data_IF_969027389315
#
_entry.id   IF_969027389315
#
_cell.length_a   1.000
_cell.length_b   1.000
_cell.length_c   1.000
_cell.angle_alpha   90.00
_cell.angle_beta   90.00
_cell.angle_gamma   90.00
#
_symmetry.space_group_name_H-M   'P 1'
#
loop_
_entity.id
_entity.type
_entity.pdbx_description
1 polymer ?
#
# COMPACT_ATOMS: atom_id res chain seq x y z
N UNK A 1 -10.31 13.37 -0.66
CA UNK A 1 -9.38 12.42 -0.20
C UNK A 1 -10.54 11.27 0.87
N UNK A 2 -10.32 10.50 0.87
CA UNK A 2 -10.71 9.87 1.65
C UNK A 2 -10.36 9.51 3.53
N UNK A 3 -10.39 10.32 4.24
CA UNK A 3 -10.54 11.06 5.64
C UNK A 3 -10.08 9.51 6.17
N UNK A 4 -10.89 9.00 6.31
CA UNK A 4 -10.77 7.40 6.89
C UNK A 4 -9.79 6.67 6.45
N UNK A 5 -9.80 6.87 5.18
CA UNK A 5 -8.41 6.14 4.80
C UNK A 5 -7.20 6.35 4.97
N UNK A 6 -6.82 7.82 4.99
CA UNK A 6 -5.80 8.29 5.92
C UNK A 6 -5.62 7.74 7.62
N UNK A 7 -6.31 7.90 8.22
CA UNK A 7 -6.11 7.67 9.18
C UNK A 7 -5.89 5.90 9.48
N UNK A 8 -6.59 5.16 8.69
CA UNK A 8 -6.07 3.69 8.67
C UNK A 8 -4.90 3.88 7.99
N UNK A 9 -4.41 4.11 7.27
CA UNK A 9 -2.47 4.46 6.18
C UNK A 9 -1.73 4.59 7.77
N UNK A 10 -2.22 5.06 8.63
CA UNK A 10 -1.20 5.50 9.69
C UNK A 10 -0.91 5.24 10.96
N UNK A 11 -2.10 4.05 11.01
CA UNK A 11 -2.26 3.48 11.95
C UNK A 11 -1.24 2.55 13.10
N UNK A 12 -0.15 1.54 12.13
CA UNK A 12 0.75 1.01 12.66
C UNK A 12 2.06 2.26 13.43
N UNK A 13 2.21 3.32 12.62
CA UNK A 13 2.80 4.06 13.61
C UNK A 13 2.72 4.82 14.42
N UNK A 14 1.30 5.07 15.22
CA UNK A 14 0.69 5.47 16.32
C UNK A 14 0.87 5.24 16.94
N UNK A 15 1.34 5.80 18.56
CA UNK A 15 1.38 5.47 20.03
C UNK A 15 0.56 5.00 20.00
N UNK A 16 0.41 3.77 21.77
CA UNK A 16 -0.67 3.69 22.05
C UNK A 16 -2.24 4.27 22.17
N UNK A 17 -1.13 5.65 22.74
CA UNK A 17 -2.92 6.42 23.18
C UNK A 17 -3.42 7.22 21.64
N UNK A 18 -3.05 7.40 20.45
CA UNK A 18 -2.95 8.01 19.04
C UNK A 18 -3.93 6.84 18.76
N UNK A 19 -3.56 5.44 18.97
CA UNK A 19 -4.10 4.61 18.02
C UNK A 19 -5.51 4.21 18.55
N UNK A 20 -6.07 4.64 19.94
CA UNK A 20 -6.67 4.78 20.96
C UNK A 20 -8.29 5.84 19.85
N UNK A 21 -7.27 7.29 19.87
CA UNK A 21 -8.03 8.19 19.19
C UNK A 21 -8.06 7.46 17.36
N UNK A 22 -7.59 7.17 16.89
CA UNK A 22 -7.63 6.40 15.66
C UNK A 22 -8.93 5.55 15.36
N UNK A 23 -8.86 4.52 16.53
CA UNK A 23 -9.69 3.55 16.44
C UNK A 23 -11.12 3.69 16.85
N UNK A 24 -11.34 5.02 17.85
CA UNK A 24 -12.78 5.78 17.90
C UNK A 24 -13.01 6.16 16.71
N UNK A 25 -12.52 7.16 16.27
CA UNK A 25 -13.13 7.61 14.96
C UNK A 25 -13.29 6.68 13.49
N UNK A 26 -12.45 5.93 13.78
CA UNK A 26 -12.84 5.01 12.25
C UNK A 26 -13.98 3.93 12.45
N UNK A 27 -14.88 3.88 13.92
CA UNK A 27 -15.98 3.12 14.60
C UNK A 27 -16.69 4.03 14.48
N UNK A 28 -16.58 5.19 14.76
CA UNK A 28 -17.81 6.32 15.22
C UNK A 28 -17.55 7.26 14.25
N UNK A 29 -17.06 7.58 12.89
CA UNK A 29 -16.72 8.98 12.42
C UNK A 29 -18.08 9.99 11.75
N UNK A 30 -19.17 9.61 11.78
CA UNK A 30 -20.71 10.28 11.95
C UNK A 30 -20.81 10.81 13.36
N UNK A 31 -20.63 10.07 14.41
CA UNK A 31 -20.91 10.71 15.83
C UNK A 31 -19.37 11.90 16.08
N UNK A 32 -18.36 11.90 15.57
CA UNK A 32 -17.34 12.28 15.58
C UNK A 32 -17.53 14.02 15.06
N UNK A 33 -18.08 14.35 14.22
CA UNK A 33 -18.08 15.57 12.93
C UNK A 33 -19.16 16.26 14.39
N UNK A 34 -20.03 15.59 15.49
CA UNK A 34 -20.37 16.84 15.92
C UNK A 34 -19.59 16.98 17.49
N UNK A 35 -18.55 16.13 17.71
CA UNK A 35 -17.72 16.39 19.27
C UNK A 35 -16.99 17.65 19.18
N UNK A 36 -16.64 18.26 20.27
CA UNK A 36 -15.75 18.79 20.14
C UNK A 36 -14.30 18.17 20.76
N UNK A 37 -13.18 18.21 21.24
CA UNK A 37 -12.04 18.16 21.09
C UNK A 37 -11.96 17.67 22.62
N UNK A 38 -12.29 18.10 23.21
CA UNK A 38 -12.65 17.93 24.88
C UNK A 38 -13.54 16.39 24.95
N UNK A 39 -14.40 16.22 24.42
CA UNK A 39 -15.20 14.94 24.49
C UNK A 39 -14.86 13.98 23.80
N UNK A 40 -13.85 14.32 22.26
CA UNK A 40 -12.89 13.12 21.53
C UNK A 40 -12.06 12.56 22.39
N UNK A 41 -11.39 13.55 23.36
CA UNK A 41 -10.42 13.10 24.22
C UNK A 41 -11.48 12.04 25.50
N UNK A 42 -12.06 12.58 26.15
CA UNK A 42 -12.69 11.87 27.16
C UNK A 42 -13.58 10.24 26.39
N UNK A 43 -13.27 10.25 25.37
CA UNK A 43 -14.22 9.29 24.68
C UNK A 43 -13.33 7.88 24.24
N UNK A 44 -12.28 8.87 24.09
CA UNK A 44 -10.84 8.26 23.29
C UNK A 44 -9.81 7.50 24.63
N UNK A 45 -10.24 7.90 25.57
CA UNK A 45 -9.39 7.76 27.02
C UNK A 45 -8.38 8.02 26.78
N UNK A 46 -7.89 9.84 26.76
CA UNK A 46 -6.79 10.49 26.28
C UNK A 46 -7.01 11.45 26.56
N UNK A 47 -5.53 12.59 26.65
CA UNK A 47 -5.78 13.92 26.85
C UNK A 47 -6.05 14.70 25.82
N UNK A 48 -6.59 16.08 25.31
CA UNK A 48 -6.37 16.84 24.21
C UNK A 48 -5.56 17.16 23.45
N UNK A 49 -4.28 17.02 24.29
CA UNK A 49 -2.44 17.19 23.32
C UNK A 49 -2.50 16.03 23.05
N UNK A 50 -3.05 14.59 22.86
CA UNK A 50 -2.91 13.73 22.18
C UNK A 50 -3.86 14.37 20.49
N UNK A 51 -4.97 14.49 21.38
CA UNK A 51 -6.07 14.47 19.61
C UNK A 51 -4.75 15.53 19.13
N UNK A 52 -4.12 16.67 19.08
CA UNK A 52 -3.47 17.45 18.34
C UNK A 52 -2.30 16.87 17.96
N UNK A 53 -1.79 16.35 19.04
CA UNK A 53 -0.87 15.58 17.90
C UNK A 53 -1.14 14.43 17.22
N UNK A 54 -1.77 13.61 17.42
CA UNK A 54 -2.51 12.67 16.53
C UNK A 54 -3.10 13.68 14.80
N UNK A 55 -3.81 14.49 14.61
CA UNK A 55 -4.39 15.20 13.97
C UNK A 55 -3.02 15.68 12.88
N UNK A 56 -2.34 16.13 13.78
CA UNK A 56 -0.90 16.86 12.93
C UNK A 56 -0.01 15.94 12.35
N UNK A 57 0.00 14.61 12.87
CA UNK A 57 1.08 13.47 13.04
C UNK A 57 0.22 12.73 11.52
N UNK A 58 -1.18 12.77 10.98
CA UNK A 58 -1.74 12.00 9.95
C UNK A 58 -1.99 13.53 8.88
N UNK A 59 -1.80 14.78 8.97
CA UNK A 59 -1.30 15.89 8.30
C UNK A 59 -2.13 16.47 8.26
N UNK A 60 -2.44 16.86 8.96
CA UNK A 60 -3.58 18.19 9.40
C UNK A 60 -2.89 19.05 10.04
N UNK A 61 -3.35 20.33 9.78
CA UNK A 61 -2.67 21.76 11.07
C UNK A 61 -3.21 21.69 12.36
N UNK A 62 -4.53 20.74 12.86
CA UNK A 62 -4.84 20.43 14.14
C UNK A 62 -5.72 20.04 13.64
N UNK A 63 -7.12 19.85 15.21
CA UNK A 63 -8.14 18.97 15.32
C UNK A 63 -8.84 19.94 14.29
N UNK A 64 -9.37 21.30 14.32
CA UNK A 64 -10.35 21.92 13.30
C UNK A 64 -10.17 21.97 12.10
N UNK A 65 -8.77 21.37 11.35
CA UNK A 65 -8.68 21.66 10.25
C UNK A 65 -9.03 20.37 10.00
N UNK A 66 -8.83 19.39 10.95
CA UNK A 66 -9.07 17.90 10.95
C UNK A 66 -10.47 17.60 10.85
N UNK A 67 -11.19 18.17 11.34
CA UNK A 67 -12.46 18.06 11.61
C UNK A 67 -13.34 18.50 10.59
N UNK A 68 -13.05 20.12 10.30
CA UNK A 68 -13.72 20.44 8.54
C UNK A 68 -13.36 19.04 7.49
N UNK A 69 -12.17 18.69 7.10
CA UNK A 69 -12.55 17.34 6.27
C UNK A 69 -12.82 16.07 6.85
N UNK A 70 -13.22 16.12 8.07
CA UNK A 70 -13.96 15.04 8.51
C UNK A 70 -15.41 15.53 8.23
N UNK A 71 -16.46 16.60 8.37
CA UNK A 71 -17.46 16.78 7.96
C UNK A 71 -17.73 17.00 6.51
N UNK A 72 -16.63 17.20 5.58
CA UNK A 72 -16.60 17.49 4.35
C UNK A 72 -16.64 15.97 3.74
N UNK A 73 -15.75 14.81 4.17
CA UNK A 73 -16.24 13.55 4.28
C UNK A 73 -17.65 12.89 4.39
N UNK A 74 -18.06 13.44 5.60
CA UNK A 74 -19.19 12.51 6.43
C UNK A 74 -20.37 12.92 5.16
N UNK A 75 -20.49 13.97 4.95
CA UNK A 75 -21.44 15.43 3.86
C UNK A 75 -21.53 14.36 2.53
N UNK A 76 -20.23 13.54 2.14
CA UNK A 76 -20.43 13.29 0.72
C UNK A 76 -20.59 11.71 0.57
N UNK A 77 -20.01 10.87 1.85
CA UNK A 77 -20.89 9.57 2.64
C UNK A 77 -22.27 9.25 2.57
N UNK A 78 -22.78 10.50 3.29
CA UNK A 78 -24.42 10.62 3.60
C UNK A 78 -25.37 10.35 2.08
N UNK A 79 -24.70 10.44 1.33
CA UNK A 79 -25.32 9.65 -0.02
C UNK A 79 -24.96 8.81 -0.46
N UNK A 80 -24.83 7.67 0.05
CA UNK A 80 -24.40 6.10 -0.41
C UNK A 80 -25.15 5.46 0.95
N UNK A 81 -26.65 5.20 0.28
CA UNK A 81 -27.52 4.38 1.33
C UNK A 81 -27.27 3.29 1.81
N UNK A 82 -26.94 3.49 3.06
CA UNK A 82 -26.67 1.75 4.28
C UNK A 82 -28.19 1.19 4.05
N UNK A 83 -29.11 1.45 3.50
CA UNK A 83 -29.93 0.62 3.96
C UNK A 83 -29.89 -0.48 2.63
N UNK A 84 -29.51 -0.19 1.91
CA UNK A 84 -28.76 -1.34 0.35
C UNK A 84 -27.73 -2.67 0.55
N UNK A 85 -26.56 -2.37 1.75
CA UNK A 85 -25.62 -2.89 1.71
C UNK A 85 -26.08 -4.55 3.20
N UNK A 86 -27.05 -5.14 2.81
CA UNK A 86 -27.13 -6.16 3.82
C UNK A 86 -26.92 -7.85 3.59
N UNK A 87 -26.35 -7.58 2.32
CA UNK A 87 -26.00 -9.18 2.20
C UNK A 87 -24.46 -9.07 2.06
N UNK A 88 -23.73 -10.10 2.64
CA UNK A 88 -22.22 -10.73 2.50
C UNK A 88 -21.37 -9.90 1.26
N UNK A 89 -21.71 -10.18 -0.08
CA UNK A 89 -22.02 -9.85 -1.32
C UNK A 89 -21.97 -8.35 -1.70
N UNK A 90 -22.87 -7.33 -1.54
CA UNK A 90 -22.86 -6.42 -1.45
C UNK A 90 -21.74 -5.19 -0.61
N UNK A 91 -21.54 -5.60 0.81
CA UNK A 91 -20.50 -5.81 1.53
C UNK A 91 -18.99 -5.85 0.79
N UNK A 92 -18.81 -7.03 0.43
CA UNK A 92 -17.47 -7.39 -0.50
C UNK A 92 -17.20 -6.12 -1.28
N UNK A 93 -18.17 -6.11 -2.68
CA UNK A 93 -18.36 -5.34 -3.42
C UNK A 93 -17.88 -3.95 -2.97
N UNK A 94 -19.17 -3.66 -2.24
CA UNK A 94 -18.37 -1.71 -1.74
C UNK A 94 -17.12 -1.96 -0.90
N UNK A 95 -16.77 -2.60 -0.02
CA UNK A 95 -15.02 -2.45 0.13
C UNK A 95 -14.07 -3.03 -0.61
N UNK A 96 -14.43 -3.71 -1.63
CA UNK A 96 -12.82 -3.54 -3.08
C UNK A 96 -13.15 -1.97 -3.81
N UNK A 97 -15.10 -1.83 -4.37
CA UNK A 97 -14.54 -0.29 -4.73
C UNK A 97 -13.95 0.92 -4.29
N UNK A 98 -14.67 1.10 -2.76
CA UNK A 98 -13.65 1.64 -1.70
C UNK A 98 -12.37 1.58 -1.64
N UNK A 99 -11.55 0.40 -1.47
CA UNK A 99 -10.35 0.31 -1.23
C UNK A 99 -9.62 0.63 -2.75
N UNK A 100 -10.06 0.22 -4.03
CA UNK A 100 -9.50 0.91 -5.25
C UNK A 100 -9.84 2.03 -5.08
N UNK A 101 -10.48 2.94 -5.32
CA UNK A 101 -10.91 4.43 -5.31
C UNK A 101 -9.85 4.93 -4.19
N UNK A 102 -9.98 4.82 -3.02
CA UNK A 102 -8.78 5.22 -2.17
C UNK A 102 -7.61 4.92 -2.96
N UNK A 103 -7.01 3.42 -3.18
CA UNK A 103 -6.03 3.06 -3.75
C UNK A 103 -5.80 4.39 -5.20
N UNK A 104 -6.63 4.50 -5.72
CA UNK A 104 -6.11 5.21 -6.90
C UNK A 104 -5.54 6.63 -7.08
N UNK A 105 -6.86 7.06 -5.54
CA UNK A 105 -6.25 8.34 -4.84
C UNK A 105 -4.91 8.50 -4.16
N UNK A 106 -4.63 7.67 -3.90
CA UNK A 106 -3.06 7.38 -3.36
C UNK A 106 -1.43 7.16 -4.25
N UNK A 107 -2.41 7.23 -5.27
CA UNK A 107 -1.40 7.07 -6.50
C UNK A 107 -0.48 8.34 -7.18
N UNK A 108 0.74 8.81 -6.73
CA UNK A 108 1.66 9.71 -7.35
C UNK A 108 2.43 9.35 -8.41
N UNK A 109 1.86 9.83 -9.82
CA UNK A 109 1.60 9.20 -11.35
C UNK A 109 3.97 9.68 -11.29
N UNK A 110 4.22 10.38 -10.52
CA UNK A 110 5.72 11.04 -10.78
C UNK A 110 6.35 9.69 -10.25
N UNK A 111 5.98 9.47 -9.28
CA UNK A 111 6.57 7.84 -8.18
C UNK A 111 6.40 6.86 -9.05
N UNK A 112 5.48 6.54 -9.78
CA UNK A 112 5.38 5.70 -10.77
C UNK A 112 5.74 5.54 -11.76
N UNK A 113 5.99 6.75 -12.42
CA UNK A 113 6.77 6.58 -13.72
C UNK A 113 8.21 6.65 -13.47
N UNK A 114 9.10 7.39 -11.98
CA UNK A 114 10.51 6.57 -11.51
C UNK A 114 10.75 5.23 -11.23
N UNK A 115 9.65 4.87 -10.65
CA UNK A 115 9.97 3.11 -10.39
C UNK A 115 9.94 2.42 -11.44
N UNK A 116 9.07 2.50 -12.49
CA UNK A 116 8.69 1.73 -13.71
C UNK A 116 10.01 2.44 -14.43
N UNK A 117 10.64 2.90 -14.60
CA UNK A 117 11.96 3.11 -14.82
C UNK A 117 13.06 2.66 -14.29
N UNK A 118 13.43 2.60 -13.11
CA UNK A 118 14.23 1.90 -12.53
C UNK A 118 13.94 0.06 -12.80
N UNK A 119 12.65 0.04 -13.05
CA UNK A 119 12.51 -1.90 -13.25
C UNK A 119 12.83 -2.25 -14.57
N UNK A 120 12.45 -1.27 -15.81
CA UNK A 120 13.08 -1.42 -16.91
C UNK A 120 14.65 -1.44 -16.65
N UNK A 121 15.12 -0.45 -16.38
CA UNK A 121 16.74 -0.26 -16.22
C UNK A 121 17.25 -1.50 -15.47
N UNK A 122 16.67 -2.25 -14.52
CA UNK A 122 17.18 -3.23 -13.95
C UNK A 122 17.76 -4.11 -14.29
N UNK A 123 19.44 -4.70 -14.22
CA UNK A 123 19.88 -5.79 -14.23
C UNK A 123 18.80 -7.31 -13.91
N UNK A 124 18.59 -7.01 -12.90
CA UNK A 124 17.72 -8.12 -12.38
C UNK A 124 17.18 -7.28 -11.27
N UNK A 125 15.54 -7.77 -10.78
CA UNK A 125 14.67 -7.73 -9.92
C UNK A 125 14.68 -8.38 -8.96
N UNK A 126 14.81 -8.01 -7.77
CA UNK A 126 14.60 -8.92 -6.05
C UNK A 126 13.27 -8.64 -5.88
N UNK A 127 12.56 -9.86 -5.40
CA UNK A 127 10.77 -9.50 -4.63
C UNK A 127 10.95 -9.92 -3.27
N UNK A 128 11.10 -8.94 -2.27
CA UNK A 128 10.98 -9.10 -1.00
C UNK A 128 9.83 -9.28 -0.48
N UNK A 129 9.22 -10.44 -0.24
CA UNK A 129 7.48 -10.37 0.52
C UNK A 129 7.73 -11.92 1.34
N UNK A 130 6.81 -11.91 2.21
CA UNK A 130 6.33 -13.14 3.33
C UNK A 130 5.10 -13.32 3.21
N UNK A 131 4.30 -14.65 3.88
CA UNK A 131 3.22 -14.49 3.83
C UNK A 131 2.11 -14.15 3.07
N UNK A 132 0.77 -13.87 3.15
CA UNK A 132 -0.12 -13.21 2.13
C UNK A 132 0.58 -12.36 1.04
N UNK A 133 0.94 -11.61 1.70
CA UNK A 133 2.19 -10.82 0.52
C UNK A 133 3.00 -11.23 -0.28
N UNK A 134 3.37 -12.71 -0.32
CA UNK A 134 3.67 -13.55 -1.23
C UNK A 134 3.01 -13.91 -2.42
N UNK A 135 1.50 -13.57 -2.72
CA UNK A 135 0.40 -13.87 -3.37
C UNK A 135 0.89 -12.71 -4.47
N UNK A 136 1.20 -11.31 -4.09
CA UNK A 136 1.34 -10.20 -4.64
C UNK A 136 2.39 -10.32 -5.76
N UNK A 137 3.61 -10.63 -4.65
CA UNK A 137 4.90 -10.83 -5.37
C UNK A 137 5.35 -11.89 -6.09
N UNK A 138 4.42 -13.08 -6.29
CA UNK A 138 4.71 -13.84 -7.60
C UNK A 138 3.75 -13.51 -8.60
N UNK A 139 2.74 -12.75 -8.42
CA UNK A 139 1.78 -12.22 -9.36
C UNK A 139 2.57 -11.05 -10.47
N UNK A 140 3.49 -10.47 -9.28
CA UNK A 140 4.27 -9.13 -10.17
C UNK A 140 5.78 -9.78 -10.94
N UNK A 141 6.47 -10.92 -10.00
CA UNK A 141 7.31 -11.96 -10.88
C UNK A 141 7.02 -12.00 -11.32
N UNK A 142 6.05 -13.32 -12.00
CA UNK A 142 5.47 -13.35 -13.32
C UNK A 142 4.85 -12.30 -14.12
N UNK A 143 4.68 -11.55 -14.00
CA UNK A 143 3.74 -10.46 -14.52
C UNK A 143 5.64 -9.50 -15.46
N UNK A 144 6.60 -9.15 -14.34
CA UNK A 144 7.55 -8.69 -15.01
C UNK A 144 8.56 -9.61 -15.97
N UNK A 145 8.37 -10.93 -15.38
CA UNK A 145 9.23 -12.09 -16.22
C UNK A 145 8.40 -11.93 -18.08
N UNK A 146 7.11 -11.61 -18.18
CA UNK A 146 6.54 -11.47 -19.30
C UNK A 146 7.01 -10.19 -19.82
N UNK A 147 7.40 -9.07 -19.23
CA UNK A 147 7.65 -8.11 -19.96
C UNK A 147 9.79 -8.06 -19.97
N UNK A 148 10.18 -9.54 -19.77
CA UNK A 148 11.30 -9.36 -20.44
C UNK A 148 12.02 -8.80 -19.67
N UNK A 149 11.66 -9.15 -18.31
CA UNK A 149 12.94 -8.49 -16.72
C UNK A 149 13.58 -10.02 -15.63
N UNK A 150 14.21 -9.89 -16.13
CA UNK A 150 14.98 -11.17 -14.77
C UNK A 150 14.41 -10.72 -13.29
N UNK A 151 13.53 -11.45 -13.04
CA UNK A 151 12.99 -11.43 -11.86
C UNK A 151 13.32 -12.43 -10.73
N UNK A 152 13.51 -12.03 -9.57
CA UNK A 152 13.82 -13.46 -8.98
C UNK A 152 13.06 -13.19 -7.15
N UNK A 153 11.97 -13.77 -6.69
CA UNK A 153 11.21 -14.20 -6.14
C UNK A 153 10.81 -15.52 -5.23
N UNK A 154 11.66 -15.73 -4.13
CA UNK A 154 11.66 -16.76 -3.04
C UNK A 154 10.87 -16.88 -2.51
N UNK A 155 9.61 -18.06 -2.07
CA UNK A 155 9.07 -17.72 -0.58
C UNK A 155 9.69 -17.88 0.63
N UNK A 156 11.09 -18.54 0.82
CA UNK A 156 11.69 -18.51 2.00
C UNK A 156 12.41 -17.22 2.33
N UNK A 157 12.14 -16.74 3.81
CA UNK A 157 12.31 -15.83 4.32
C UNK A 157 14.39 -15.20 4.82
N UNK A 158 14.65 -16.91 4.68
CA UNK A 158 16.08 -16.85 5.43
C UNK A 158 16.71 -17.01 3.56
N UNK A 159 16.32 -17.75 2.40
CA UNK A 159 17.09 -17.27 1.32
C UNK A 159 16.95 -16.17 1.12
N UNK A 160 15.62 -15.44 1.22
CA UNK A 160 15.18 -13.67 0.70
C UNK A 160 16.55 -13.14 1.23
N UNK A 161 16.92 -13.50 2.76
CA UNK A 161 18.24 -12.94 3.22
C UNK A 161 19.41 -13.23 2.41
N UNK A 162 19.37 -14.32 2.07
CA UNK A 162 21.01 -14.44 1.37
C UNK A 162 20.83 -13.98 0.10
N UNK A 163 19.89 -13.55 -0.90
CA UNK A 163 19.55 -13.16 -1.98
C UNK A 163 19.89 -11.61 -1.92
N UNK A 164 19.68 -10.74 -0.65
CA UNK A 164 19.57 -9.57 -0.58
C UNK A 164 21.00 -9.37 -0.12
N UNK A 165 21.63 -10.26 0.07
CA UNK A 165 23.53 -9.81 0.39
C UNK A 165 24.23 -9.84 -0.75
N UNK A 166 23.61 -10.50 -2.04
CA UNK A 166 24.00 -10.83 -3.34
C UNK A 166 23.69 -9.99 -4.28
N UNK A 167 22.66 -8.82 -4.22
CA UNK A 167 22.39 -7.29 -5.03
C UNK A 167 23.65 -6.79 -5.00
N UNK A 168 23.38 -6.35 -6.46
CA UNK A 168 24.54 -5.18 -6.68
C UNK A 168 23.50 -3.91 -7.23
N UNK A 169 24.64 -3.13 -7.27
CA UNK A 169 24.00 -1.50 -7.78
C UNK A 169 23.26 -1.74 -8.79
N UNK A 170 23.28 -2.37 -9.51
CA UNK A 170 22.38 -2.26 -10.79
C UNK A 170 21.17 -3.22 -10.67
N UNK A 171 21.21 -3.73 -9.56
CA UNK A 171 19.92 -4.47 -9.76
C UNK A 171 18.78 -3.49 -8.34
N UNK A 172 17.47 -3.89 -8.72
CA UNK A 172 16.27 -3.20 -7.83
C UNK A 172 15.55 -4.01 -7.23
N UNK A 173 15.42 -3.66 -5.35
CA UNK A 173 14.55 -4.97 -4.79
C UNK A 173 13.09 -3.85 -5.27
N UNK A 174 12.18 -5.09 -5.48
CA UNK A 174 11.06 -4.63 -4.93
C UNK A 174 9.99 -5.62 -3.52
N UNK A 175 9.85 -4.33 -2.37
CA UNK A 175 9.97 -5.09 -1.29
C UNK A 175 8.26 -5.06 -1.10
N UNK A 176 7.79 -5.96 -0.56
CA UNK A 176 6.31 -6.15 -0.44
C UNK A 176 6.11 -6.41 1.29
N UNK A 177 5.30 -5.49 1.74
CA UNK A 177 4.64 -5.69 3.23
C UNK A 177 3.32 -4.88 3.87
N UNK A 178 2.40 -5.64 3.60
CA UNK A 178 0.85 -4.58 3.78
C UNK A 178 1.67 -3.89 5.11
N UNK A 179 1.53 -4.56 6.13
CA UNK A 179 1.66 -3.70 7.57
C UNK A 179 2.73 -2.56 6.99
N UNK A 180 3.75 -2.70 6.19
CA UNK A 180 4.92 -1.98 5.74
C UNK A 180 5.85 -1.89 7.12
N UNK A 181 5.72 -3.34 8.61
CA UNK A 181 6.54 -3.62 9.24
C UNK A 181 7.79 -4.89 9.77
N UNK A 182 7.15 -5.57 8.61
CA UNK A 182 7.39 -7.24 8.40
C UNK A 182 9.03 -6.69 8.79
N UNK A 183 9.74 -7.89 9.78
CA UNK A 183 11.06 -7.99 10.22
C UNK A 183 11.88 -8.43 9.11
N UNK A 184 11.28 -9.61 8.56
CA UNK A 184 12.19 -10.42 7.21
C UNK A 184 12.41 -9.52 6.21
N UNK A 185 11.26 -9.01 5.83
CA UNK A 185 11.59 -7.79 4.77
C UNK A 185 11.93 -7.00 4.56
N UNK A 186 11.79 -6.35 5.52
CA UNK A 186 12.99 -4.79 6.66
C UNK A 186 14.38 -5.35 6.79
N UNK A 187 14.37 -6.58 7.08
CA UNK A 187 15.81 -7.20 6.83
C UNK A 187 16.99 -7.25 5.67
N UNK A 188 15.41 -7.97 4.55
CA UNK A 188 16.40 -7.76 3.28
C UNK A 188 16.60 -6.48 2.55
N UNK A 189 15.49 -5.50 2.86
CA UNK A 189 15.83 -4.20 2.30
C UNK A 189 17.45 -3.62 2.67
N UNK A 190 17.51 -3.78 4.29
CA UNK A 190 18.79 -2.71 4.98
C UNK A 190 19.47 -3.71 4.41
N UNK A 191 19.76 -4.82 4.18
CA UNK A 191 21.40 -5.79 3.41
C UNK A 191 21.61 -5.50 2.24
N UNK A 192 19.87 -5.25 1.61
CA UNK A 192 20.45 -4.97 0.03
C UNK A 192 20.47 -3.25 -0.34
N UNK A 193 20.57 -2.52 0.58
CA UNK A 193 21.08 -1.12 0.70
C UNK A 193 22.10 -0.91 1.07
N UNK A 194 23.22 -1.86 1.95
CA UNK A 194 24.42 -1.80 2.09
C UNK A 194 25.24 -1.90 0.14
N UNK A 195 24.64 -2.68 -0.64
CA UNK A 195 25.15 -2.97 -1.68
C UNK A 195 25.07 -1.80 -2.53
N UNK A 196 24.23 -0.85 -2.02
CA UNK A 196 23.35 0.06 -3.16
C UNK A 196 22.51 0.04 -3.92
N UNK A 197 22.06 -0.76 -3.63
CA UNK A 197 21.01 -1.18 -4.66
C UNK A 197 19.13 -0.62 -4.59
N UNK A 198 19.28 -0.03 -5.22
CA UNK A 198 18.13 0.27 -5.22
C UNK A 198 16.40 0.02 -4.89
N UNK A 199 15.82 0.51 -3.98
CA UNK A 199 14.80 -0.12 -3.23
C UNK A 199 13.42 0.54 -3.84
N UNK A 200 12.54 0.21 -4.06
CA UNK A 200 11.00 -0.10 -4.36
C UNK A 200 10.23 -0.42 -3.36
N UNK A 201 9.84 0.29 -2.45
CA UNK A 201 8.81 -0.56 -1.73
C UNK A 201 7.09 -0.35 -1.93
N UNK A 202 6.14 -0.93 -1.92
CA UNK A 202 4.87 -1.31 -1.68
C UNK A 202 4.74 -1.57 -0.37
N UNK A 203 3.28 -0.71 0.34
CA UNK A 203 2.56 -1.21 1.40
C UNK A 203 1.49 -0.69 1.49
N UNK A 204 0.37 -0.84 2.58
CA UNK A 204 -1.05 -0.30 2.84
C UNK A 204 -0.90 1.10 3.96
N UNK A 205 0.23 1.24 4.01
CA UNK A 205 0.18 2.12 5.31
C UNK A 205 1.67 3.16 4.82
N UNK A 206 1.24 4.56 4.86
CA UNK A 206 1.28 5.52 4.71
C UNK A 206 2.47 5.44 6.29
N UNK A 207 3.86 5.87 5.85
CA UNK A 207 4.98 6.26 7.04
C UNK A 207 5.35 4.88 7.77
N UNK A 208 4.67 3.76 7.10
CA UNK A 208 5.04 2.51 7.84
C UNK A 208 6.77 2.43 8.01
N UNK A 209 7.43 1.42 8.46
CA UNK A 209 8.42 1.45 8.57
C UNK A 209 9.52 0.84 7.40
N UNK A 210 9.14 0.28 6.13
CA UNK A 210 9.23 -0.35 4.57
C UNK A 210 8.69 1.20 3.85
N UNK A 211 8.11 2.25 3.93
CA UNK A 211 7.89 3.06 3.19
C UNK A 211 9.58 4.24 3.25
N UNK A 212 10.31 4.09 4.49
CA UNK A 212 11.13 5.21 5.00
C UNK A 212 12.41 4.89 4.55
N UNK A 213 12.56 3.08 4.29
CA UNK A 213 13.79 2.71 3.95
C UNK A 213 14.00 2.29 2.31
N UNK A 214 12.00 2.31 1.29
CA UNK A 214 12.37 2.56 0.12
C UNK A 214 12.97 3.78 -0.59
N UNK A 215 13.58 3.91 -1.55
CA UNK A 215 13.94 4.81 -2.40
C UNK A 215 12.69 5.41 -3.16
N UNK A 216 11.74 4.40 -3.45
CA UNK A 216 10.44 5.31 -3.79
C UNK A 216 9.51 4.16 -2.92
N UNK A 217 8.46 4.72 -2.66
CA UNK A 217 7.26 4.22 -1.88
C UNK A 217 6.09 4.29 -2.25
N UNK A 218 5.49 3.44 -3.20
CA UNK A 218 4.17 3.18 -3.18
C UNK A 218 3.32 2.58 -2.38
N UNK A 219 2.13 3.71 -2.17
CA UNK A 219 1.08 2.81 -1.18
C UNK A 219 -0.38 2.64 -1.83
N UNK A 220 -0.43 1.65 -1.68
CA UNK A 220 -1.99 1.20 -1.83
C UNK A 220 -2.51 1.62 -0.48
N UNK A 221 -4.53 1.70 -0.79
CA UNK A 221 -5.04 1.47 0.83
C UNK A 221 -5.05 0.17 1.29
N UNK A 222 -5.31 -0.01 2.71
CA UNK A 222 -6.10 -1.29 3.04
C UNK A 222 -7.32 -0.47 4.48
N UNK A 223 -8.51 -1.10 4.13
CA UNK A 223 -9.00 -0.67 5.99
C UNK A 223 -8.83 -2.58 6.17
N UNK A 224 -7.82 -2.40 6.92
CA UNK A 224 -7.73 -3.88 7.53
C UNK A 224 -8.71 -3.49 9.12
N UNK A 225 -9.62 -3.74 9.33
CA UNK A 225 -10.41 -3.74 10.20
C UNK A 225 -9.56 -4.70 11.61
N UNK A 226 -9.22 -4.31 12.89
CA UNK A 226 -8.57 -5.06 13.52
C UNK A 226 -8.17 -6.40 13.51
N UNK A 227 -9.62 -7.27 13.10
CA UNK A 227 -9.97 -8.45 13.56
C UNK A 227 -9.11 -9.20 11.92
N UNK A 228 -8.97 -8.43 10.90
CA UNK A 228 -9.06 -8.84 9.42
C UNK A 228 -7.61 -8.38 9.29
N UNK A 229 -6.44 -8.84 9.85
CA UNK A 229 -4.97 -8.62 9.57
C UNK A 229 -4.50 -9.65 8.18
N UNK A 230 -4.48 -9.28 7.30
CA UNK A 230 -3.74 -10.00 5.80
C UNK A 230 -5.46 -10.15 4.93
N UNK A 231 -6.36 -8.81 5.18
CA UNK A 231 -7.65 -9.02 4.47
C UNK A 231 -7.17 -8.72 2.96
N UNK A 232 -8.01 -9.95 2.10
CA UNK A 232 -8.05 -9.68 0.68
C UNK A 232 -7.98 -8.64 -0.08
N UNK A 233 -9.00 -7.42 0.21
CA UNK A 233 -8.95 -6.28 -0.18
C UNK A 233 -7.57 -5.32 -0.03
N UNK A 234 -6.87 -5.98 1.11
CA UNK A 234 -5.23 -4.58 1.01
C UNK A 234 -4.50 -5.93 -0.46
N UNK A 235 -4.61 -7.31 -0.61
CA UNK A 235 -3.64 -7.64 -1.35
C UNK A 235 -4.24 -7.20 -2.89
N UNK A 236 -5.87 -7.41 -3.00
CA UNK A 236 -6.19 -6.69 -4.72
C UNK A 236 -5.49 -5.37 -4.80
N UNK A 237 -5.62 -4.34 -3.80
CA UNK A 237 -5.07 -2.57 -3.91
C UNK A 237 -3.64 -2.84 -4.19
N UNK A 238 -3.02 -3.47 -3.79
CA UNK A 238 -1.55 -3.67 -4.35
C UNK A 238 -1.60 -4.53 -5.31
N UNK A 239 -2.12 -5.81 -6.13
CA UNK A 239 -2.62 -6.04 -7.30
C UNK A 239 -2.65 -4.90 -8.47
N UNK A 240 -3.73 -3.91 -7.74
CA UNK A 240 -4.35 -2.77 -8.81
C UNK A 240 -3.52 -1.78 -9.05
N UNK A 241 -2.49 -1.67 -7.81
CA UNK A 241 -1.11 -0.73 -7.87
C UNK A 241 0.11 -1.41 -8.97
N UNK A 242 0.45 -2.76 -8.76
CA UNK A 242 0.95 -3.54 -9.32
C UNK A 242 0.53 -3.11 -11.39
N UNK A 243 -0.71 -3.77 -11.24
CA UNK A 243 -1.24 -3.11 -12.65
C UNK A 243 -0.81 -1.90 -13.41
N UNK A 244 -1.44 -0.83 -12.92
CA UNK A 244 -1.04 0.26 -12.90
C UNK A 244 0.68 0.22 -13.46
N UNK A 245 1.62 0.51 -12.67
CA UNK A 245 2.92 0.36 -12.30
C UNK A 245 3.30 -0.30 -13.67
N UNK A 246 2.78 -1.80 -13.86
CA UNK A 246 3.17 -2.28 -15.56
C UNK A 246 2.46 -1.70 -16.79
N UNK A 247 1.49 -0.80 -16.69
CA UNK A 247 1.29 -0.53 -17.79
C UNK A 247 2.12 1.23 -18.11
N UNK A 248 2.42 1.37 -16.58
CA UNK A 248 3.40 2.43 -16.66
C UNK A 248 4.78 2.54 -17.66
N UNK A 249 5.11 0.83 -17.15
CA UNK A 249 6.24 0.63 -17.87
C UNK A 249 6.81 0.26 -19.68
N UNK A 250 4.98 -0.34 -19.75
CA UNK A 250 4.88 -0.87 -21.06
C UNK A 250 4.70 0.75 -21.88
N UNK A 251 4.40 1.77 -21.50
CA UNK A 251 4.15 3.23 -21.87
C UNK A 251 5.38 3.63 -21.91
N UNK A 252 6.40 3.52 -21.39
CA UNK A 252 7.73 4.16 -21.46
C UNK A 252 8.48 3.38 -23.18
N UNK A 253 8.22 1.94 -23.36
CA UNK A 253 8.72 1.63 -24.17
C UNK A 253 7.71 0.64 -25.19
N UNK A 254 6.70 1.39 -25.84
CA UNK A 254 5.46 0.62 -26.45
C UNK A 254 5.89 -0.33 -27.28
N UNK A 255 6.87 -0.26 -28.28
CA UNK A 255 7.51 -0.82 -29.70
C UNK A 255 7.73 -2.29 -29.10
N UNK A 256 8.48 -2.11 -28.22
CA UNK A 256 9.49 -3.26 -27.11
C UNK A 256 8.49 -3.84 -26.93
N UNK A 257 7.61 -3.70 -25.97
CA UNK A 257 6.84 -4.59 -25.25
C UNK A 257 5.78 -5.06 -26.03
N UNK A 258 5.49 -4.49 -26.97
CA UNK A 258 3.98 -5.00 -27.83
C UNK A 258 4.91 -6.24 -28.49
N UNK A 259 5.99 -6.09 -29.20
CA UNK A 259 7.21 -7.65 -29.46
C UNK A 259 7.45 -8.78 -28.79
N UNK A 260 7.64 -8.45 -27.33
CA UNK A 260 7.82 -9.59 -26.18
C UNK A 260 6.65 -10.31 -25.89
N UNK A 261 5.12 -9.31 -25.86
CA UNK A 261 4.21 -9.98 -25.94
C UNK A 261 3.71 -10.88 -26.59
N UNK A 262 4.07 -10.56 -27.81
CA UNK A 262 3.66 -11.00 -29.10
C UNK A 262 4.48 -12.10 -28.94
N UNK A 263 6.01 -12.46 -28.92
CA UNK A 263 6.80 -13.53 -28.96
C UNK A 263 6.14 -14.73 -27.42
N UNK A 264 5.61 -13.77 -26.60
CA UNK A 264 5.73 -14.62 -25.52
C UNK A 264 4.04 -15.29 -25.51
N UNK A 265 3.21 -14.44 -26.08
CA UNK A 265 2.06 -15.61 -25.94
C UNK A 265 2.26 -16.64 -27.80
N UNK A 266 2.74 -15.99 -28.44
CA UNK A 266 3.12 -17.40 -29.56
C UNK A 266 3.40 -18.77 -29.15
N UNK A 267 4.48 -18.64 -28.20
CA UNK A 267 4.97 -19.59 -27.46
C UNK A 267 4.12 -20.62 -26.59
N UNK A 268 2.95 -19.78 -25.96
CA UNK A 268 1.49 -20.28 -25.40
C UNK A 268 0.37 -21.17 -26.53
N UNK A 269 0.39 -20.31 -27.39
CA UNK A 269 -0.77 -21.09 -28.32
C UNK A 269 -0.04 -21.77 -28.76
N UNK A 270 1.20 -22.36 -29.00
CA UNK A 270 1.63 -23.62 -29.71
C UNK A 270 1.82 -24.64 -28.75
N UNK A 271 1.14 -24.42 -27.82
CA UNK A 271 0.83 -25.96 -26.54
C UNK A 271 -0.38 -26.36 -26.68
N UNK A 272 -1.33 -25.76 -27.33
CA UNK A 272 -2.88 -26.23 -27.64
C UNK A 272 -2.80 -27.07 -29.00
#
# INVERSE_FOLDING_TARGET
MDILAIISSYLPTLSKSEKKVAQYILSNSDEVVNLSINELALLSEVGESTIVRFTRKIGFGGFQDFKKELIRFESVQTKIDDSLINTPKEVTYAQFVKSLSETKGFIDEEMILRAAKLLIQARKIYVFAVGTSGITAQHISNRLMRLDRTVEYIQDSHLQSINATLTKEDDVVLAISTSGNTKDVLQCIQLAQKNGTKVISITNYLKSAISKLGDISLTASSKEFPSDSGSFSATISQLYLIDILTKYMVEQEPSYFHEIRKKTNQALIKRI
#
